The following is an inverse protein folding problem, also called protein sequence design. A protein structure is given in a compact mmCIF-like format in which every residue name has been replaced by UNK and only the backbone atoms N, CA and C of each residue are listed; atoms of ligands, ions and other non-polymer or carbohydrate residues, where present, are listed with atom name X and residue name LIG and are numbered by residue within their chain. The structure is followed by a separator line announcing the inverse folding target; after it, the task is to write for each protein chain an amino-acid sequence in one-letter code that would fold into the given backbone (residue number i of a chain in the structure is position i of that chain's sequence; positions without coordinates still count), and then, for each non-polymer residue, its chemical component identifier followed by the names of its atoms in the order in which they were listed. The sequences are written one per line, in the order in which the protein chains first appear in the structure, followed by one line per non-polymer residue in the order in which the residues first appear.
data_IF_360497416668
#
_entry.id   IF_360497416668
#
_cell.length_a   1.000
_cell.length_b   1.000
_cell.length_c   1.000
_cell.angle_alpha   90.00
_cell.angle_beta   90.00
_cell.angle_gamma   90.00
#
_symmetry.space_group_name_H-M   'P 1'
#
loop_
_entity.id
_entity.type
_entity.pdbx_description
1 polymer ?
#
# COMPACT_ATOMS: atom_id res chain seq x y z
N UNK A 1 7.41 15.46 12.14
CA UNK A 1 6.26 14.15 11.75
C UNK A 1 7.08 14.03 10.75
N UNK A 2 7.72 12.01 10.60
CA UNK A 2 7.44 11.83 9.50
C UNK A 2 6.74 11.22 8.84
N UNK A 3 6.86 12.34 7.20
CA UNK A 3 6.50 11.61 6.00
C UNK A 3 6.19 10.49 5.93
N UNK A 4 4.99 9.46 6.20
CA UNK A 4 5.39 7.70 5.95
C UNK A 4 4.81 8.06 4.22
N UNK A 5 5.88 6.69 4.10
CA UNK A 5 5.57 6.91 2.55
C UNK A 5 4.61 5.77 2.30
N UNK A 6 3.82 6.48 0.79
CA UNK A 6 2.13 5.56 0.67
C UNK A 6 2.68 5.14 -0.24
N UNK A 7 2.62 3.25 0.21
CA UNK A 7 2.98 2.57 -0.75
C UNK A 7 0.97 1.71 -1.02
N UNK A 8 1.50 0.84 -1.88
CA UNK A 8 0.36 -0.09 -1.78
C UNK A 8 -0.38 0.15 -3.09
N UNK A 9 -1.77 -0.58 -2.83
CA UNK A 9 -3.09 -0.82 -3.81
C UNK A 9 -4.06 0.26 -3.20
N UNK A 10 -4.70 1.15 -3.71
CA UNK A 10 -5.75 2.13 -3.19
C UNK A 10 -7.17 1.78 -4.23
N UNK A 11 -8.31 2.46 -3.63
CA UNK A 11 -9.50 2.44 -4.67
C UNK A 11 -10.01 3.61 -4.09
N UNK A 12 -11.00 4.01 -4.77
CA UNK A 12 -12.06 5.03 -4.81
C UNK A 12 -13.02 3.83 -4.22
N UNK A 13 -14.19 3.79 -3.29
CA UNK A 13 -15.16 3.22 -3.43
C UNK A 13 -15.96 3.97 -2.63
N UNK A 14 -17.50 4.43 -2.97
CA UNK A 14 -18.75 5.84 -2.34
C UNK A 14 -17.72 7.10 -2.50
N UNK A 15 -17.19 7.47 -3.37
CA UNK A 15 -15.98 8.75 -3.54
C UNK A 15 -14.91 8.78 -2.39
N UNK A 16 -14.79 7.69 -1.39
CA UNK A 16 -13.55 7.53 -0.52
C UNK A 16 -12.54 7.04 -0.97
N UNK A 17 -11.45 7.21 -0.87
CA UNK A 17 -10.23 6.24 -1.12
C UNK A 17 -9.72 5.34 0.32
N UNK A 18 -9.56 4.39 0.02
CA UNK A 18 -9.15 2.81 0.82
C UNK A 18 -8.31 2.45 0.59
N UNK A 19 -7.56 1.96 1.27
CA UNK A 19 -6.43 0.91 0.85
C UNK A 19 -6.74 -0.62 0.43
N UNK A 20 -6.32 -0.80 -0.15
CA UNK A 20 -6.76 -2.60 -0.94
C UNK A 20 -6.03 -3.32 -0.50
N UNK A 21 -5.98 -4.56 0.41
CA UNK A 21 -5.61 -5.92 0.27
C UNK A 21 -6.50 -6.56 -0.37
N UNK A 22 -5.87 -8.35 0.44
CA UNK A 22 -6.38 -9.32 -0.14
C UNK A 22 -6.57 -10.41 1.28
N UNK A 23 -7.67 -10.81 1.21
CA UNK A 23 -8.01 -11.46 2.47
C UNK A 23 -7.05 -13.20 2.26
N UNK A 24 -7.13 -13.68 3.40
CA UNK A 24 -6.58 -14.80 3.32
C UNK A 24 -7.47 -15.90 2.12
N UNK A 25 -8.35 -15.96 1.71
CA UNK A 25 -9.19 -16.79 0.43
C UNK A 25 -9.22 -15.89 -0.67
N UNK A 26 -8.25 -14.82 -0.67
CA UNK A 26 -7.42 -14.29 -1.85
C UNK A 26 -8.77 -13.08 -2.73
N UNK A 27 -10.11 -13.06 -1.38
CA UNK A 27 -10.71 -12.10 -1.58
C UNK A 27 -10.07 -10.49 -1.45
N UNK A 28 -10.95 -9.31 -2.90
CA UNK A 28 -10.31 -7.98 -2.09
C UNK A 28 -11.08 -7.19 -1.37
N UNK A 29 -10.30 -6.68 -0.28
CA UNK A 29 -10.95 -6.02 0.86
C UNK A 29 -10.14 -4.60 1.22
N UNK A 30 -11.38 -4.03 1.27
CA UNK A 30 -10.62 -2.81 1.51
C UNK A 30 -10.61 -1.93 3.03
N UNK A 31 -9.46 -1.52 3.15
CA UNK A 31 -9.16 -0.99 4.87
C UNK A 31 -9.04 0.06 4.77
N UNK A 32 -9.73 0.80 6.03
CA UNK A 32 -10.06 1.88 7.03
C UNK A 32 -9.83 2.30 8.12
N UNK A 33 -9.62 3.57 8.75
CA UNK A 33 -9.32 3.86 10.28
C UNK A 33 -10.36 4.85 10.58
N UNK A 34 -11.20 5.23 9.27
CA UNK A 34 -12.13 6.69 9.50
C UNK A 34 -13.31 5.90 10.07
N UNK A 35 -13.47 6.58 11.41
CA UNK A 35 -15.08 6.53 11.39
C UNK A 35 -16.08 6.71 11.27
N UNK A 36 -16.34 7.95 10.55
CA UNK A 36 -16.90 8.78 9.64
C UNK A 36 -17.38 7.76 8.12
N UNK A 37 -17.11 6.98 7.81
CA UNK A 37 -17.14 6.24 7.00
C UNK A 37 -17.34 4.96 6.94
N UNK A 38 -17.25 4.68 8.33
CA UNK A 38 -17.08 2.85 9.05
C UNK A 38 -18.76 2.67 9.02
N UNK A 39 -19.43 1.70 8.36
CA UNK A 39 -20.73 1.44 8.83
C UNK A 39 -21.13 -0.31 8.88
N UNK A 40 -22.04 -0.85 9.31
CA UNK A 40 -22.22 -1.89 10.05
C UNK A 40 -21.46 -3.41 9.03
N UNK A 41 -20.68 -3.23 8.30
CA UNK A 41 -20.39 -3.89 6.68
C UNK A 41 -19.06 -4.37 6.64
N UNK A 42 -17.99 -2.83 7.67
CA UNK A 42 -16.95 -3.00 7.95
C UNK A 42 -17.28 -3.52 9.66
N UNK A 43 -15.81 -4.69 9.70
CA UNK A 43 -15.35 -5.88 10.59
C UNK A 43 -13.91 -5.47 10.88
N UNK A 44 -13.89 -4.82 12.17
CA UNK A 44 -12.38 -4.78 12.92
C UNK A 44 -11.82 -6.47 13.18
N UNK A 45 -11.24 -7.11 12.15
CA UNK A 45 -11.20 -8.53 12.59
C UNK A 45 -10.53 -8.91 14.09
N UNK A 46 -9.38 -7.54 13.97
CA UNK A 46 -8.22 -8.10 15.18
C UNK A 46 -8.44 -6.98 16.11
N UNK A 47 -9.39 -6.73 16.55
CA UNK A 47 -9.32 -5.48 17.50
C UNK A 47 -8.49 -4.32 17.40
N UNK A 48 -8.13 -3.79 16.35
CA UNK A 48 -6.75 -3.25 16.12
C UNK A 48 -7.12 -1.78 15.55
N UNK A 49 -8.61 -1.22 15.42
CA UNK A 49 -9.18 0.18 14.92
C UNK A 49 -9.06 0.02 13.26
N UNK A 50 -8.55 -0.60 12.96
CA UNK A 50 -8.34 -1.07 11.31
C UNK A 50 -9.95 -1.80 11.14
N UNK A 51 -10.87 -1.28 10.45
CA UNK A 51 -12.19 -2.19 9.43
C UNK A 51 -11.60 -2.17 8.20
N UNK A 52 -11.92 -3.40 8.20
CA UNK A 52 -11.97 -4.16 6.52
C UNK A 52 -13.81 -4.34 6.08
N UNK A 53 -14.01 -4.42 4.69
CA UNK A 53 -14.71 -4.57 3.89
C UNK A 53 -14.58 -5.66 2.98
N UNK A 54 -15.14 -6.95 2.67
CA UNK A 54 -15.20 -7.18 0.97
C UNK A 54 -15.70 -6.37 0.39
N UNK A 55 -15.15 -6.24 -0.92
CA UNK A 55 -16.09 -5.66 -1.93
C UNK A 55 -15.75 -6.46 -3.32
N UNK A 56 -16.59 -6.13 -4.34
CA UNK A 56 -16.41 -6.55 -5.80
C UNK A 56 -15.63 -5.71 -6.32
N UNK A 57 -14.71 -6.50 -7.56
CA UNK A 57 -14.18 -5.19 -8.31
C UNK A 57 -15.15 -4.56 -9.70
N UNK A 58 -16.19 -4.51 -8.94
CA UNK A 58 -17.04 -4.02 -9.98
C UNK A 58 -18.00 -3.07 -9.12
N UNK A 59 -18.08 -2.84 -7.85
CA UNK A 59 -18.33 -1.89 -7.02
C UNK A 59 -17.01 -1.18 -6.58
N UNK A 60 -15.98 -1.07 -7.40
CA UNK A 60 -14.90 -0.07 -7.11
C UNK A 60 -14.89 1.12 -8.09
N UNK A 61 -14.98 2.39 -7.82
CA UNK A 61 -14.71 3.59 -9.68
C UNK A 61 -13.45 3.40 -9.68
N UNK A 62 -12.55 3.49 -9.02
CA UNK A 62 -11.25 3.20 -9.00
C UNK A 62 -10.31 2.61 -8.54
N UNK A 63 -9.25 2.37 -9.44
CA UNK A 63 -7.92 0.53 -8.68
C UNK A 63 -6.81 1.46 -9.22
N UNK A 64 -5.83 1.88 -8.07
CA UNK A 64 -4.44 2.38 -8.84
C UNK A 64 -3.57 1.82 -7.82
N UNK A 65 -2.07 2.31 -7.99
CA UNK A 65 -1.00 1.79 -6.98
C UNK A 65 -0.52 3.03 -6.83
N UNK A 66 0.13 3.15 -5.89
CA UNK A 66 1.21 3.87 -5.72
C UNK A 66 2.68 2.81 -5.02
N UNK A 67 3.36 3.65 -5.80
CA UNK A 67 4.63 3.57 -6.07
C UNK A 67 5.52 4.37 -5.98
N UNK A 68 6.18 4.30 -4.72
CA UNK A 68 7.27 5.54 -4.37
C UNK A 68 8.74 4.98 -4.82
N UNK A 69 9.43 5.87 -5.42
CA UNK A 69 10.75 5.69 -5.93
C UNK A 69 11.54 6.46 -5.36
N UNK A 70 12.96 6.37 -5.48
CA UNK A 70 14.37 7.31 -5.14
C UNK A 70 15.11 7.12 -5.98
N UNK A 71 15.83 8.05 -6.11
CA UNK A 71 16.85 8.09 -6.79
C UNK A 71 18.19 8.20 -6.26
N UNK A 72 18.87 7.60 -6.67
CA UNK A 72 20.35 7.38 -5.80
C UNK A 72 21.44 6.78 -6.99
N UNK A 73 22.25 7.86 -7.03
CA UNK A 73 23.29 7.56 -8.27
C UNK A 73 22.98 7.94 -9.60
N UNK A 74 21.58 8.68 -9.78
CA UNK A 74 21.33 8.71 -11.28
C UNK A 74 20.34 7.73 -11.37
N UNK A 75 20.33 6.71 -10.54
CA UNK A 75 19.39 4.96 -10.85
C UNK A 75 18.20 5.33 -9.89
N UNK A 76 16.78 5.37 -10.32
CA UNK A 76 15.31 4.95 -10.12
C UNK A 76 15.64 3.46 -9.92
N UNK A 77 14.96 3.79 -8.21
CA UNK A 77 15.10 2.32 -7.42
C UNK A 77 13.50 2.75 -6.64
N UNK A 78 12.79 1.17 -6.55
CA UNK A 78 11.72 1.29 -5.76
C UNK A 78 11.91 1.24 -4.28
N UNK A 79 11.07 1.85 -3.38
CA UNK A 79 10.86 2.41 -1.96
C UNK A 79 9.60 0.97 -1.49
N UNK A 80 10.41 0.33 -0.99
CA UNK A 80 9.07 -0.52 -0.37
C UNK A 80 8.54 -0.28 0.53
N UNK A 81 9.64 0.06 1.72
CA UNK A 81 9.65 -0.06 3.21
C UNK A 81 9.86 1.69 3.88
N UNK A 82 9.52 2.30 4.95
CA UNK A 82 10.53 3.00 5.56
C UNK A 82 10.81 1.98 7.07
N UNK A 83 11.90 2.54 7.91
CA UNK A 83 11.53 2.53 9.29
C UNK A 83 12.05 3.82 9.95
N UNK A 84 12.44 4.37 11.28
CA UNK A 84 12.69 5.41 11.58
C UNK A 84 13.94 6.44 10.91
N UNK A 85 15.20 4.89 10.51
CA UNK A 85 16.24 5.41 9.99
C UNK A 85 16.65 5.23 8.82
N UNK A 86 15.82 4.60 8.07
CA UNK A 86 16.22 3.73 6.79
C UNK A 86 15.18 3.89 5.76
N UNK A 87 14.94 3.77 4.78
CA UNK A 87 14.45 3.76 3.33
C UNK A 87 15.25 2.36 2.66
N UNK A 88 13.99 1.14 2.46
CA UNK A 88 14.26 -0.28 1.96
C UNK A 88 14.33 -0.18 0.61
N UNK A 89 15.03 -0.03 -0.14
CA UNK A 89 14.98 0.44 -1.43
C UNK A 89 15.45 -1.34 -2.29
N UNK A 90 14.61 -1.23 -3.40
CA UNK A 90 14.83 -2.64 -4.03
C UNK A 90 14.69 -2.13 -5.58
N UNK A 91 15.57 -2.90 -6.54
CA UNK A 91 14.98 -2.76 -7.79
C UNK A 91 15.09 -4.28 -8.47
N UNK A 92 14.49 -4.31 -9.63
CA UNK A 92 14.38 -5.80 -10.55
C UNK A 92 15.63 -5.63 -11.67
N UNK A 93 16.14 -4.46 -12.16
CA UNK A 93 17.19 -4.33 -12.94
C UNK A 93 18.77 -4.53 -12.32
N UNK A 94 18.86 -6.24 -12.46
CA UNK A 94 20.73 -6.64 -12.04
C UNK A 94 21.25 -5.59 -12.11
N UNK A 95 21.67 -5.07 -12.87
CA UNK A 95 22.45 -3.98 -13.60
C UNK A 95 22.66 -2.83 -12.72
N UNK A 96 20.96 -2.91 -12.24
CA UNK A 96 21.23 -1.29 -10.99
C UNK A 96 21.56 -1.96 -9.61
N UNK A 97 20.91 -3.20 -9.29
CA UNK A 97 21.20 -3.50 -8.46
C UNK A 97 23.01 -3.87 -7.99
N UNK A 98 23.56 -4.67 -8.80
CA UNK A 98 25.06 -4.05 -8.76
C UNK A 98 25.98 -2.95 -8.83
N UNK A 99 25.28 -2.15 -9.57
CA UNK A 99 25.94 -0.60 -9.46
C UNK A 99 25.51 0.14 -7.77
N UNK A 100 24.29 -0.45 -7.38
CA UNK A 100 23.97 0.61 -6.09
C UNK A 100 24.51 -0.82 -4.55
N UNK A 101 25.48 -2.07 -5.00
CA UNK A 101 25.60 -2.67 -4.29
C UNK A 101 24.45 -3.70 -3.75
N UNK A 102 23.07 -3.54 -4.12
CA UNK A 102 22.58 -4.27 -3.26
C UNK A 102 21.98 -5.67 -3.33
N UNK A 103 22.52 -6.36 -2.19
CA UNK A 103 21.82 -7.80 -1.76
C UNK A 103 21.05 -8.41 -2.23
N UNK A 104 21.03 -9.82 -2.46
CA UNK A 104 19.85 -10.39 -3.09
C UNK A 104 18.95 -11.20 -2.22
#
# INVERSE_FOLDING_TARGET
MGRTIKNGRFCIYNGNEFKVNKDSDGNTIILTKNDKIIDSTFIDKYGSGVYSKKVSLEEIEELYRYATYAVINNYKVNVEKENQEYYFVGTADCKVAGALGLQR
#
